data_IF_223194960267
#
_entry.id   IF_223194960267
#
_cell.length_a   1.000
_cell.length_b   1.000
_cell.length_c   1.000
_cell.angle_alpha   90.00
_cell.angle_beta   90.00
_cell.angle_gamma   90.00
#
_symmetry.space_group_name_H-M   'P 1'
#
loop_
_entity.id
_entity.type
_entity.pdbx_description
1 polymer ?
#
# COMPACT_ATOMS: atom_id res chain seq x y z
N UNK A 1 26.21 -24.48 7.60
CA UNK A 1 24.90 -25.23 7.65
C UNK A 1 24.24 -23.82 7.06
N UNK A 2 24.77 -23.10 6.07
CA UNK A 2 24.01 -22.18 5.13
C UNK A 2 23.76 -22.65 3.65
N UNK A 3 23.86 -23.67 3.54
CA UNK A 3 23.61 -23.67 1.68
C UNK A 3 22.18 -24.16 1.32
N UNK A 4 21.53 -24.27 2.55
CA UNK A 4 19.98 -25.15 2.00
C UNK A 4 18.42 -24.14 2.03
N UNK A 5 18.97 -22.80 1.75
CA UNK A 5 17.78 -22.42 1.81
C UNK A 5 17.30 -21.26 0.20
N UNK A 6 18.45 -21.62 -0.81
CA UNK A 6 17.95 -20.87 -1.94
C UNK A 6 17.08 -21.53 -3.24
N UNK A 7 16.39 -22.51 -2.23
CA UNK A 7 14.76 -22.81 -3.44
C UNK A 7 13.96 -23.00 -3.06
N UNK A 8 13.62 -22.25 -1.94
CA UNK A 8 12.42 -22.07 -1.09
C UNK A 8 11.58 -20.53 -1.43
N UNK A 9 11.88 -19.24 -1.98
CA UNK A 9 11.59 -17.97 -1.72
C UNK A 9 10.49 -18.40 -3.50
N UNK A 10 11.36 -19.07 -4.19
CA UNK A 10 10.01 -18.46 -5.58
C UNK A 10 8.69 -18.79 -5.42
N UNK A 11 8.19 -19.82 -4.82
CA UNK A 11 6.88 -20.21 -4.55
C UNK A 11 5.85 -19.11 -3.66
N UNK A 12 6.22 -18.78 -2.75
CA UNK A 12 5.30 -17.36 -2.13
C UNK A 12 5.03 -16.37 -3.23
N UNK A 13 6.39 -15.73 -3.83
CA UNK A 13 6.36 -15.01 -4.34
C UNK A 13 5.77 -14.95 -5.98
N UNK A 14 5.82 -15.78 -6.44
CA UNK A 14 4.83 -16.81 -7.65
C UNK A 14 3.19 -16.69 -7.36
N UNK A 15 2.91 -17.18 -6.11
CA UNK A 15 1.64 -16.97 -5.80
C UNK A 15 0.81 -15.27 -5.45
N UNK A 16 1.54 -15.00 -5.05
CA UNK A 16 1.87 -13.34 -4.74
C UNK A 16 1.44 -12.96 -6.23
N UNK A 17 1.95 -13.19 -6.89
CA UNK A 17 2.22 -12.49 -8.68
C UNK A 17 0.56 -12.89 -8.82
N UNK A 18 0.56 -14.10 -9.30
CA UNK A 18 -1.03 -14.43 -9.84
C UNK A 18 -1.79 -13.74 -9.08
N UNK A 19 -2.04 -13.62 -7.89
CA UNK A 19 -2.90 -12.85 -7.28
C UNK A 19 -2.88 -11.75 -7.50
N UNK A 20 -1.66 -11.08 -7.38
CA UNK A 20 -1.93 -9.30 -7.15
C UNK A 20 -2.48 -8.78 -8.78
N UNK A 21 -1.69 -9.41 -10.39
CA UNK A 21 -2.46 -9.41 -11.68
C UNK A 21 -4.40 -9.67 -11.48
N UNK A 22 -4.50 -11.09 -10.90
CA UNK A 22 -6.40 -10.37 -10.37
C UNK A 22 -6.82 -9.27 -10.07
N UNK A 23 -5.92 -9.26 -8.81
CA UNK A 23 -6.53 -7.77 -8.20
C UNK A 23 -6.83 -6.51 -8.30
N UNK A 24 -5.18 -6.64 -9.32
CA UNK A 24 -5.27 -5.55 -10.63
C UNK A 24 -6.74 -4.75 -11.30
N UNK A 25 -7.23 -6.73 -12.07
CA UNK A 25 -8.17 -6.49 -13.04
C UNK A 25 -9.45 -5.57 -12.49
N UNK A 26 -9.17 -6.31 -10.73
CA UNK A 26 -10.73 -5.95 -10.00
C UNK A 26 -10.75 -4.59 -9.71
N UNK A 27 -9.72 -4.12 -9.41
CA UNK A 27 -9.51 -2.98 -8.72
C UNK A 27 -9.87 -1.87 -10.08
N UNK A 28 -9.54 -2.13 -11.40
CA UNK A 28 -9.57 -1.19 -12.74
C UNK A 28 -10.96 -1.29 -12.83
N UNK A 29 -11.56 -2.23 -13.17
CA UNK A 29 -13.20 -2.43 -12.73
C UNK A 29 -14.00 -1.72 -11.89
N UNK A 30 -13.40 -2.07 -10.85
CA UNK A 30 -14.20 -0.94 -9.49
C UNK A 30 -14.08 0.58 -9.39
N UNK A 31 -12.81 0.74 -9.93
CA UNK A 31 -12.47 2.38 -10.09
C UNK A 31 -13.15 2.54 -11.74
N UNK A 32 -13.76 1.84 -12.28
CA UNK A 32 -14.33 2.37 -13.81
C UNK A 32 -15.94 2.42 -13.50
N UNK A 33 -16.46 1.41 -12.65
CA UNK A 33 -17.73 1.47 -11.89
C UNK A 33 -18.09 2.71 -11.01
N UNK A 34 -16.93 3.49 -10.77
CA UNK A 34 -17.05 4.60 -9.17
C UNK A 34 -17.45 3.77 -8.21
N UNK A 35 -16.79 2.34 -7.81
CA UNK A 35 -17.44 1.48 -7.03
C UNK A 35 -15.54 1.94 -5.73
N UNK A 36 -15.96 2.57 -5.26
CA UNK A 36 -14.74 2.92 -4.32
C UNK A 36 -14.31 2.48 -3.16
N UNK A 37 -15.51 1.92 -2.56
CA UNK A 37 -15.12 0.64 -1.71
C UNK A 37 -15.01 -0.28 -1.70
N UNK A 38 -15.40 -0.97 -3.21
CA UNK A 38 -14.51 -2.15 -3.89
C UNK A 38 -13.17 -2.16 -3.39
N UNK A 39 -13.12 -1.26 -4.42
CA UNK A 39 -11.58 -1.00 -4.69
C UNK A 39 -10.70 -0.27 -3.79
N UNK A 40 -11.03 0.30 -2.49
CA UNK A 40 -10.21 0.44 -1.13
C UNK A 40 -9.79 -1.29 -0.68
N UNK A 41 -11.22 -2.38 -0.12
CA UNK A 41 -11.31 -3.87 0.02
C UNK A 41 -10.18 -4.28 -0.62
N UNK A 42 -10.39 -4.26 -2.42
CA UNK A 42 -9.17 -5.10 -2.31
C UNK A 42 -7.60 -4.65 -2.77
N UNK A 43 -7.51 -3.60 -2.79
CA UNK A 43 -6.27 -2.44 -1.99
C UNK A 43 -5.77 -3.36 -0.52
N UNK A 44 -6.75 -3.12 0.17
CA UNK A 44 -6.39 -4.06 1.22
C UNK A 44 -5.25 -5.40 1.00
N UNK A 45 -6.49 -5.98 0.39
CA UNK A 45 -6.00 -7.20 -0.11
C UNK A 45 -4.91 -7.55 -0.22
N UNK A 46 -4.60 -6.55 -1.78
CA UNK A 46 -3.44 -6.15 -1.98
C UNK A 46 -2.00 -6.09 -1.36
N UNK A 47 -2.11 -5.16 0.09
CA UNK A 47 -1.17 -4.55 0.95
C UNK A 47 -0.92 -6.12 2.03
N UNK A 48 -1.98 -6.49 2.27
CA UNK A 48 -1.95 -7.85 3.08
C UNK A 48 -1.55 -8.80 2.18
N UNK A 49 -1.81 -9.04 0.66
CA UNK A 49 -0.89 -10.25 0.26
C UNK A 49 0.57 -10.01 0.02
N UNK A 50 1.01 -9.06 0.04
CA UNK A 50 2.56 -8.38 -0.44
C UNK A 50 2.98 -8.50 0.96
N UNK A 51 2.76 -8.29 2.50
CA UNK A 51 3.06 -8.35 3.39
C UNK A 51 3.49 -9.33 4.06
N UNK A 52 2.33 -10.57 3.56
CA UNK A 52 2.50 -12.23 3.52
C UNK A 52 3.87 -12.89 2.86
N UNK A 53 3.27 -12.50 1.59
CA UNK A 53 4.03 -13.54 0.61
C UNK A 53 5.18 -13.17 0.23
N UNK A 54 5.53 -11.66 0.36
CA UNK A 54 6.84 -10.86 -0.03
C UNK A 54 7.43 -10.69 0.64
N UNK A 55 7.01 -10.46 2.28
CA UNK A 55 7.61 -9.46 3.66
C UNK A 55 8.40 -8.24 3.29
N UNK A 56 7.76 -7.56 2.38
CA UNK A 56 8.52 -6.70 1.63
C UNK A 56 8.20 -5.37 2.47
N UNK A 57 7.73 -5.54 3.85
CA UNK A 57 7.52 -4.40 5.00
C UNK A 57 8.39 -5.10 6.11
N UNK A 58 9.25 -5.63 5.72
CA UNK A 58 10.46 -5.69 6.92
C UNK A 58 11.61 -5.09 6.12
N UNK A 59 12.43 -4.54 6.84
CA UNK A 59 13.26 -3.85 6.55
C UNK A 59 14.67 -4.59 7.04
N UNK A 60 15.91 -4.61 5.82
CA UNK A 60 16.86 -5.69 5.57
C UNK A 60 17.64 -4.74 6.84
N UNK A 61 17.85 -4.41 7.37
CA UNK A 61 18.89 -3.36 8.82
C UNK A 61 17.90 -2.81 9.89
N UNK A 62 18.84 -3.46 11.01
CA UNK A 62 17.74 -3.58 12.14
C UNK A 62 17.17 -4.63 12.72
N UNK A 63 16.18 -4.03 13.92
CA UNK A 63 15.43 -4.88 14.67
C UNK A 63 14.13 -4.44 14.28
N UNK A 64 14.66 -2.80 14.30
CA UNK A 64 13.40 -1.92 14.19
C UNK A 64 12.56 -2.29 12.78
N UNK A 65 11.31 -2.49 12.54
CA UNK A 65 10.26 -2.18 11.25
C UNK A 65 9.62 -1.09 11.02
N UNK A 66 10.35 0.21 10.56
CA UNK A 66 9.45 1.65 10.42
C UNK A 66 8.41 1.11 9.24
N UNK A 67 8.29 0.41 8.42
CA UNK A 67 7.33 0.20 7.28
C UNK A 67 6.13 -0.63 7.99
N UNK A 68 6.40 -1.63 8.76
CA UNK A 68 5.44 -2.14 9.86
C UNK A 68 4.72 -1.19 10.72
N UNK A 69 5.52 -0.09 11.35
CA UNK A 69 5.04 0.45 12.52
C UNK A 69 4.34 1.87 11.76
N UNK A 70 5.01 2.52 10.28
CA UNK A 70 3.73 3.36 10.18
C UNK A 70 3.06 2.86 9.12
N UNK A 71 2.45 1.76 8.70
CA UNK A 71 1.05 0.76 8.26
C UNK A 71 -0.11 0.97 8.95
N UNK A 72 0.86 0.42 10.33
CA UNK A 72 -0.06 0.48 11.96
C UNK A 72 -0.61 1.35 12.56
N UNK A 73 -0.44 2.32 12.35
CA UNK A 73 -0.46 3.83 13.00
C UNK A 73 -1.37 4.48 11.43
N UNK A 74 -1.44 3.75 10.44
CA UNK A 74 -2.16 4.64 9.28
C UNK A 74 -3.34 3.77 9.45
N UNK A 75 -3.45 2.80 9.57
CA UNK A 75 -4.46 2.13 9.58
C UNK A 75 -5.41 1.89 10.77
N UNK A 76 -4.84 2.50 12.16
CA UNK A 76 -5.12 3.25 13.16
C UNK A 76 -5.80 4.43 13.38
N UNK A 77 -5.38 5.48 12.21
CA UNK A 77 -6.26 6.51 11.76
C UNK A 77 -7.42 6.50 11.18
N UNK A 78 -7.14 5.66 9.67
CA UNK A 78 -8.15 5.43 8.99
C UNK A 78 -8.99 4.61 9.33
N UNK A 79 -9.31 4.20 10.47
CA UNK A 79 -10.42 3.05 11.08
C UNK A 79 -11.09 2.92 10.51
N UNK A 80 -11.18 1.72 9.11
CA UNK A 80 -11.14 1.00 8.06
C UNK A 80 -12.23 1.90 6.96
N UNK A 81 -12.26 3.45 7.37
CA UNK A 81 -12.14 4.46 6.08
C UNK A 81 -11.48 4.50 4.85
N UNK A 82 -10.37 4.17 4.85
CA UNK A 82 -9.59 4.27 3.74
C UNK A 82 -8.55 2.86 3.44
N UNK A 83 -7.86 2.66 2.61
CA UNK A 83 -6.99 1.63 2.68
C UNK A 83 -4.95 2.57 3.00
N UNK A 84 -4.26 1.19 3.15
CA UNK A 84 -2.88 1.31 3.25
C UNK A 84 -2.06 0.33 3.01
N UNK A 85 -0.93 0.60 2.24
CA UNK A 85 -0.15 -0.41 1.89
C UNK A 85 1.33 -0.28 1.73
N UNK A 86 2.39 -1.24 1.14
CA UNK A 86 3.77 -0.96 0.95
C UNK A 86 3.49 -0.17 -0.65
N UNK A 87 4.29 0.69 -0.64
CA UNK A 87 4.17 1.26 -2.57
C UNK A 87 5.65 0.88 -2.99
N UNK A 88 5.42 0.13 -4.17
CA UNK A 88 6.91 -0.35 -4.74
C UNK A 88 7.31 -1.48 -4.44
N UNK A 89 8.74 -1.67 -4.29
CA UNK A 89 9.46 -2.74 -3.91
C UNK A 89 9.40 -3.34 -2.17
N UNK A 90 9.27 -2.16 -1.53
CA UNK A 90 8.85 -2.19 0.30
C UNK A 90 10.46 -2.25 0.62
N UNK A 91 10.79 -2.69 1.69
CA UNK A 91 12.02 -3.21 2.43
C UNK A 91 12.37 -1.96 2.96
N UNK A 92 11.37 -0.93 3.51
CA UNK A 92 11.43 0.26 4.43
C UNK A 92 11.33 1.39 3.55
N UNK A 93 10.96 1.05 2.06
CA UNK A 93 10.58 2.48 1.40
C UNK A 93 9.29 3.36 1.54
N UNK A 94 8.67 3.60 1.13
CA UNK A 94 7.16 4.35 1.35
C UNK A 94 6.21 3.65 1.40
N UNK A 95 4.65 3.79 1.82
CA UNK A 95 4.05 3.43 2.53
C UNK A 95 2.71 4.21 0.91
N UNK A 96 1.66 3.97 0.64
CA UNK A 96 0.63 4.53 0.09
C UNK A 96 -0.69 4.58 0.87
N UNK A 97 -1.31 5.45 1.55
CA UNK A 97 -2.44 5.39 1.78
C UNK A 97 -3.35 6.67 1.18
N UNK A 98 -4.34 5.68 0.68
CA UNK A 98 -5.94 6.23 0.12
C UNK A 98 -6.76 7.07 1.31
N UNK A 99 -6.73 8.04 1.47
CA UNK A 99 -7.50 8.56 2.59
C UNK A 99 -8.41 9.53 2.35
N UNK A 100 -9.80 9.31 3.16
CA UNK A 100 -10.70 10.31 2.92
C UNK A 100 -10.73 11.60 2.93
N UNK A 101 -11.42 12.39 2.18
CA UNK A 101 -10.89 13.96 2.22
C UNK A 101 -11.37 14.79 3.30
N UNK A 102 -12.49 14.20 4.09
CA UNK A 102 -12.52 14.59 5.38
C UNK A 102 -11.47 13.94 6.35
N UNK A 103 -10.76 13.23 6.17
CA UNK A 103 -9.31 12.82 7.21
C UNK A 103 -8.56 13.30 6.46
N UNK A 104 -8.05 13.99 5.86
CA UNK A 104 -6.86 14.35 5.27
C UNK A 104 -6.15 14.63 6.26
N UNK A 105 -6.58 15.92 6.81
CA UNK A 105 -5.85 16.95 8.07
C UNK A 105 -5.77 16.09 8.94
N UNK A 106 -6.29 15.49 9.53
CA UNK A 106 -5.96 14.40 10.75
C UNK A 106 -5.16 13.55 10.96
N UNK A 107 -5.37 13.11 9.37
CA UNK A 107 -4.38 11.90 9.03
C UNK A 107 -3.10 12.31 9.02
N UNK A 108 -2.57 13.89 8.42
CA UNK A 108 -1.10 14.19 8.12
C UNK A 108 -0.57 14.41 9.60
N UNK A 109 -1.58 15.31 10.26
CA UNK A 109 -1.19 16.06 11.79
C UNK A 109 -1.13 14.50 12.19
N UNK A 110 -1.68 13.72 12.57
CA UNK A 110 -1.23 12.47 13.41
C UNK A 110 -0.06 11.65 13.09
N UNK A 111 -0.19 11.41 11.71
CA UNK A 111 1.11 10.61 11.20
C UNK A 111 2.45 11.18 11.02
N UNK A 112 2.65 12.41 11.41
CA UNK A 112 3.96 13.49 11.71
C UNK A 112 4.22 14.09 12.83
N UNK A 113 2.82 13.69 13.90
CA UNK A 113 3.19 13.54 15.24
C UNK A 113 3.98 12.24 15.92
N UNK A 114 3.49 11.13 15.39
CA UNK A 114 3.85 10.15 15.74
C UNK A 114 5.02 9.41 15.01
N UNK A 115 5.49 9.60 13.85
CA UNK A 115 6.77 9.29 13.09
C UNK A 115 7.97 10.51 12.90
N UNK A 116 7.53 11.54 13.78
CA UNK A 116 8.74 12.55 13.68
C UNK A 116 9.34 13.31 11.83
N UNK A 117 9.85 14.04 11.93
CA UNK A 117 10.11 14.77 11.02
C UNK A 117 11.25 13.28 9.91
N UNK A 118 10.91 12.56 10.51
CA UNK A 118 12.27 11.39 9.70
C UNK A 118 11.52 10.66 8.58
N UNK A 119 9.92 10.92 8.67
CA UNK A 119 9.26 10.45 7.63
C UNK A 119 7.91 11.28 7.13
N UNK A 120 8.42 12.40 5.86
CA UNK A 120 8.02 13.39 5.66
C UNK A 120 6.62 12.76 4.53
N UNK A 121 5.03 13.54 5.11
CA UNK A 121 3.80 12.80 4.20
C UNK A 121 4.12 14.05 3.06
N UNK A 122 4.25 12.83 1.85
CA UNK A 122 3.90 13.38 0.96
C UNK A 122 2.32 13.54 0.20
N UNK A 123 1.54 14.68 0.18
CA UNK A 123 0.00 14.60 -0.44
C UNK A 123 0.25 14.80 -1.73
N UNK A 124 0.51 13.73 -2.56
CA UNK A 124 0.77 14.30 -4.28
C UNK A 124 -1.04 15.11 -4.37
N UNK A 125 -1.02 16.33 -4.91
CA UNK A 125 -1.60 17.28 -5.20
C UNK A 125 -3.22 16.71 -6.53
N UNK A 126 -3.95 15.78 -6.34
CA UNK A 126 -5.01 15.09 -7.00
C UNK A 126 -6.01 16.21 -7.17
N UNK A 127 -5.45 17.84 -7.70
CA UNK A 127 -5.88 18.79 -8.37
C UNK A 127 -6.15 18.74 -9.17
N UNK A 128 -7.23 17.77 -9.96
CA UNK A 128 -8.12 18.11 -11.48
C UNK A 128 -8.60 16.42 -12.11
N UNK A 129 -9.51 16.43 -11.92
CA UNK A 129 -10.15 14.96 -12.37
C UNK A 129 -9.49 14.27 -13.89
N UNK A 130 -9.55 13.02 -13.61
CA UNK A 130 -9.60 12.36 -14.94
C UNK A 130 -9.83 12.65 -16.11
N UNK A 131 -9.48 13.99 -16.91
CA UNK A 131 -9.97 14.12 -18.18
C UNK A 131 -9.05 13.10 -19.13
N UNK A 132 -10.21 12.57 -19.26
CA UNK A 132 -10.20 11.27 -20.57
C UNK A 132 -9.37 11.86 -21.84
N UNK A 133 -8.64 11.97 -21.76
CA UNK A 133 -7.94 11.61 -23.46
C UNK A 133 -8.56 10.56 -23.85
N UNK A 134 -9.44 10.46 -25.18
CA UNK A 134 -9.80 9.79 -26.01
C UNK A 134 -8.25 9.55 -26.35
N UNK A 135 -8.51 8.55 -26.79
CA UNK A 135 -7.59 7.90 -27.90
C UNK A 135 -8.80 7.84 -29.21
N UNK A 136 -8.23 9.06 -29.68
CA UNK A 136 -9.35 8.94 -31.69
C UNK A 136 -7.89 7.90 -32.35
N UNK A 137 -8.71 7.42 -33.00
CA UNK A 137 -8.09 6.12 -34.11
C UNK A 137 -7.89 7.18 -35.01
#
# INVERSE_FOLDING_TARGET
>A
RAAHQAGRPCLPARVHYWYENGLVDKRWAALNAGDIDQFLVLTRESGASSAMYLQNVVAKLGAEQPSMYALALAEHVLDGRGAVRIHGGGFGGTIQAFVPLDLVDTFITKMNSWLGEALPVTTPSLTRGLTRHGCND
#
